data_IF_669651873549
#
_entry.id   IF_669651873549
#
_cell.length_a   1.000
_cell.length_b   1.000
_cell.length_c   1.000
_cell.angle_alpha   90.00
_cell.angle_beta   90.00
_cell.angle_gamma   90.00
#
_symmetry.space_group_name_H-M   'P 1'
#
loop_
_entity.id
_entity.type
_entity.pdbx_description
1 polymer ?
2 non-polymer ?
3 non-polymer ?
4 water ?
#
# COMPACT_ATOMS: atom_id res chain seq x y z
N UNK A 1 5.06 16.20 -13.45
CA UNK A 1 3.86 16.34 -12.56
C UNK A 1 3.07 15.00 -12.51
N UNK A 2 2.08 14.88 -11.63
CA UNK A 2 1.28 13.65 -11.62
C UNK A 2 0.37 13.62 -12.86
N UNK A 3 0.34 12.47 -13.52
CA UNK A 3 -0.44 12.33 -14.72
C UNK A 3 -1.58 11.33 -14.65
N UNK A 4 -2.76 11.79 -15.05
CA UNK A 4 -3.94 10.95 -15.11
C UNK A 4 -4.29 10.82 -16.59
N UNK A 5 -4.26 9.59 -17.10
CA UNK A 5 -4.58 9.31 -18.49
C UNK A 5 -5.92 8.59 -18.66
N UNK A 6 -6.79 9.09 -19.52
CA UNK A 6 -8.06 8.39 -19.71
C UNK A 6 -7.85 7.27 -20.70
N UNK A 7 -8.55 6.16 -20.52
CA UNK A 7 -8.41 5.02 -21.45
C UNK A 7 -9.57 5.06 -22.44
N UNK A 8 -9.64 4.06 -23.30
CA UNK A 8 -10.71 3.96 -24.30
C UNK A 8 -12.07 3.87 -23.61
N UNK A 9 -12.08 3.41 -22.35
CA UNK A 9 -13.32 3.35 -21.61
C UNK A 9 -13.21 4.49 -20.61
N UNK A 10 -14.14 5.46 -20.68
CA UNK A 10 -14.22 6.66 -19.85
C UNK A 10 -13.92 6.58 -18.34
N UNK A 11 -14.67 5.76 -17.63
CA UNK A 11 -14.47 5.70 -16.19
C UNK A 11 -13.21 5.05 -15.68
N UNK A 12 -12.48 4.39 -16.56
CA UNK A 12 -11.23 3.71 -16.20
C UNK A 12 -10.07 4.65 -16.41
N UNK A 13 -9.31 4.93 -15.36
CA UNK A 13 -8.21 5.86 -15.46
C UNK A 13 -6.88 5.26 -15.12
N UNK A 14 -5.82 5.67 -15.83
CA UNK A 14 -4.46 5.25 -15.53
C UNK A 14 -3.88 6.43 -14.71
N UNK A 15 -3.22 6.16 -13.59
CA UNK A 15 -2.63 7.22 -12.78
C UNK A 15 -1.15 6.94 -12.73
N UNK A 16 -0.32 7.97 -12.89
CA UNK A 16 1.13 7.83 -12.86
C UNK A 16 1.61 8.97 -11.95
N UNK A 17 1.85 8.68 -10.65
CA UNK A 17 2.30 9.58 -9.60
C UNK A 17 3.58 10.34 -9.83
N UNK A 18 3.67 11.48 -9.16
CA UNK A 18 4.83 12.33 -9.20
C UNK A 18 5.94 11.66 -8.39
N UNK A 19 6.99 11.20 -9.04
CA UNK A 19 8.07 10.53 -8.31
C UNK A 19 9.27 11.43 -8.08
N UNK A 20 9.75 11.49 -6.83
CA UNK A 20 10.92 12.29 -6.48
C UNK A 20 12.10 11.38 -6.26
N UNK A 21 13.06 11.35 -7.21
CA UNK A 21 14.25 10.52 -7.04
C UNK A 21 14.69 9.61 -8.17
N UNK A 22 15.67 8.76 -7.86
CA UNK A 22 16.27 7.78 -8.80
C UNK A 22 15.75 6.35 -8.73
N UNK A 23 16.40 5.50 -9.51
CA UNK A 23 16.09 4.07 -9.55
C UNK A 23 16.63 3.52 -8.25
N UNK A 24 17.48 4.32 -7.60
CA UNK A 24 18.14 3.91 -6.35
C UNK A 24 17.85 4.73 -5.10
N UNK A 25 16.84 5.59 -5.16
CA UNK A 25 16.51 6.41 -4.00
C UNK A 25 15.36 7.32 -4.34
N UNK A 26 14.15 6.93 -3.97
CA UNK A 26 13.02 7.77 -4.32
C UNK A 26 11.95 7.83 -3.25
N UNK A 27 10.92 8.60 -3.55
CA UNK A 27 9.81 8.74 -2.64
C UNK A 27 8.63 9.30 -3.42
N UNK A 28 7.46 8.66 -3.30
CA UNK A 28 6.26 9.19 -3.93
C UNK A 28 4.99 8.91 -3.15
N UNK A 29 3.97 9.69 -3.43
CA UNK A 29 2.68 9.56 -2.78
C UNK A 29 1.89 8.59 -3.66
N UNK A 30 1.65 7.37 -3.16
CA UNK A 30 0.91 6.38 -3.97
C UNK A 30 -0.61 6.52 -3.87
N UNK A 31 -1.10 7.28 -2.91
CA UNK A 31 -2.54 7.54 -2.79
C UNK A 31 -2.75 8.78 -1.96
N UNK A 32 -3.72 9.60 -2.32
CA UNK A 32 -3.99 10.83 -1.54
C UNK A 32 -5.48 10.96 -1.64
N UNK A 33 -6.19 10.86 -0.52
CA UNK A 33 -7.64 10.92 -0.50
C UNK A 33 -8.28 12.13 -1.17
N UNK A 34 -7.92 13.32 -0.72
CA UNK A 34 -8.49 14.56 -1.27
C UNK A 34 -8.22 14.71 -2.78
N UNK A 35 -6.99 14.44 -3.18
CA UNK A 35 -6.66 14.51 -4.59
C UNK A 35 -7.52 13.52 -5.41
N UNK A 36 -7.59 12.26 -4.96
CA UNK A 36 -8.33 11.23 -5.70
C UNK A 36 -9.77 11.57 -5.80
N UNK A 37 -10.33 12.09 -4.72
CA UNK A 37 -11.74 12.43 -4.72
C UNK A 37 -12.03 13.56 -5.68
N UNK A 38 -11.12 14.51 -5.75
CA UNK A 38 -11.29 15.62 -6.66
C UNK A 38 -11.19 15.10 -8.09
N UNK A 39 -10.24 14.21 -8.33
CA UNK A 39 -10.10 13.64 -9.65
C UNK A 39 -11.39 12.95 -10.10
N UNK A 40 -11.88 12.00 -9.30
CA UNK A 40 -13.08 11.25 -9.64
C UNK A 40 -14.35 12.08 -9.59
N UNK A 41 -14.36 13.13 -8.79
CA UNK A 41 -15.55 13.94 -8.72
C UNK A 41 -16.58 13.52 -7.68
N UNK A 42 -16.38 12.37 -7.04
CA UNK A 42 -17.30 11.93 -6.00
C UNK A 42 -16.48 11.43 -4.82
N UNK A 43 -17.12 11.29 -3.67
CA UNK A 43 -16.43 10.81 -2.47
C UNK A 43 -16.10 9.33 -2.63
N UNK A 44 -14.87 8.93 -2.32
CA UNK A 44 -14.53 7.51 -2.45
C UNK A 44 -13.67 7.12 -1.25
N UNK A 45 -14.03 6.02 -0.59
CA UNK A 45 -13.31 5.55 0.58
C UNK A 45 -12.78 4.14 0.35
N UNK A 46 -11.48 3.93 0.55
CA UNK A 46 -10.94 2.60 0.39
C UNK A 46 -10.87 1.98 1.76
N UNK A 47 -11.52 0.82 1.91
CA UNK A 47 -11.55 0.15 3.20
C UNK A 47 -10.65 -1.04 3.33
N UNK A 48 -10.03 -1.46 2.23
CA UNK A 48 -9.18 -2.65 2.30
C UNK A 48 -7.95 -2.63 1.37
N UNK A 49 -6.78 -2.92 1.90
CA UNK A 49 -5.58 -3.02 1.09
C UNK A 49 -5.17 -4.47 1.02
N UNK A 50 -4.73 -4.87 -0.16
CA UNK A 50 -4.29 -6.23 -0.41
C UNK A 50 -2.94 -6.20 -1.07
N UNK A 51 -2.21 -7.29 -0.84
CA UNK A 51 -0.87 -7.46 -1.33
C UNK A 51 -0.68 -8.91 -1.81
N UNK A 52 -0.23 -9.09 -3.06
CA UNK A 52 -0.05 -10.44 -3.58
C UNK A 52 1.23 -10.63 -4.33
N UNK A 53 1.65 -11.88 -4.39
CA UNK A 53 2.86 -12.24 -5.11
C UNK A 53 2.53 -13.38 -6.04
N UNK A 54 3.01 -13.29 -7.28
CA UNK A 54 2.73 -14.30 -8.31
C UNK A 54 3.92 -14.58 -9.19
N UNK A 55 4.01 -15.81 -9.67
CA UNK A 55 5.09 -16.21 -10.57
C UNK A 55 4.72 -15.87 -12.01
N UNK A 56 5.75 -15.78 -12.85
CA UNK A 56 5.50 -15.47 -14.25
C UNK A 56 4.39 -16.36 -14.82
N UNK A 57 3.56 -15.76 -15.64
CA UNK A 57 2.45 -16.46 -16.27
C UNK A 57 1.27 -16.81 -15.38
N UNK A 58 1.35 -16.50 -14.09
CA UNK A 58 0.18 -16.73 -13.26
C UNK A 58 -0.81 -15.61 -13.63
N UNK A 59 -2.04 -15.99 -13.96
CA UNK A 59 -3.05 -15.02 -14.34
C UNK A 59 -4.09 -15.12 -13.26
N UNK A 60 -4.43 -13.99 -12.68
CA UNK A 60 -5.40 -13.98 -11.63
C UNK A 60 -6.60 -13.25 -12.15
N UNK A 61 -7.77 -13.85 -12.06
CA UNK A 61 -8.82 -13.01 -12.50
C UNK A 61 -10.02 -13.27 -13.33
N UNK A 62 -10.59 -12.08 -13.48
CA UNK A 62 -11.81 -11.65 -14.08
C UNK A 62 -12.72 -11.94 -12.90
N UNK A 63 -12.54 -11.04 -11.92
CA UNK A 63 -13.26 -11.01 -10.67
C UNK A 63 -14.03 -9.72 -10.55
N UNK A 64 -15.11 -9.78 -9.79
CA UNK A 64 -15.98 -8.65 -9.52
C UNK A 64 -16.93 -9.09 -8.43
N UNK A 65 -17.64 -8.13 -7.84
CA UNK A 65 -18.61 -8.46 -6.80
C UNK A 65 -19.90 -7.78 -7.22
N UNK A 66 -21.01 -8.44 -6.97
CA UNK A 66 -22.32 -7.93 -7.33
C UNK A 66 -22.95 -6.91 -6.41
N UNK A 67 -23.92 -6.21 -6.99
CA UNK A 67 -24.69 -5.24 -6.26
C UNK A 67 -24.00 -4.38 -5.24
N UNK A 68 -24.50 -4.44 -4.02
CA UNK A 68 -23.99 -3.63 -2.92
C UNK A 68 -22.59 -3.98 -2.43
N UNK A 69 -22.05 -5.10 -2.86
CA UNK A 69 -20.71 -5.43 -2.46
C UNK A 69 -19.75 -5.08 -3.60
N UNK A 70 -20.27 -4.44 -4.63
CA UNK A 70 -19.47 -4.03 -5.80
C UNK A 70 -18.28 -3.21 -5.33
N UNK A 71 -17.10 -3.51 -5.82
CA UNK A 71 -15.92 -2.78 -5.39
C UNK A 71 -15.27 -1.91 -6.49
N UNK A 72 -14.68 -0.81 -6.06
CA UNK A 72 -13.91 0.05 -6.94
C UNK A 72 -12.49 -0.35 -6.52
N UNK A 73 -11.57 -0.50 -7.46
CA UNK A 73 -10.24 -0.92 -7.12
C UNK A 73 -9.15 0.00 -7.71
N UNK A 74 -8.17 0.37 -6.89
CA UNK A 74 -7.05 1.18 -7.35
C UNK A 74 -5.89 0.22 -7.19
N UNK A 75 -5.27 -0.17 -8.30
CA UNK A 75 -4.20 -1.17 -8.26
C UNK A 75 -2.89 -0.70 -8.86
N UNK A 76 -1.79 -1.27 -8.39
CA UNK A 76 -0.48 -0.93 -8.88
C UNK A 76 0.44 -2.13 -8.62
N UNK A 77 1.66 -2.05 -9.16
CA UNK A 77 2.64 -3.11 -9.03
C UNK A 77 3.92 -2.59 -8.37
N UNK A 78 4.17 -3.08 -7.17
CA UNK A 78 5.32 -2.70 -6.36
C UNK A 78 6.57 -3.46 -6.72
N UNK A 79 6.42 -4.61 -7.35
CA UNK A 79 7.56 -5.43 -7.74
C UNK A 79 7.28 -6.15 -9.07
N UNK A 80 8.22 -6.05 -10.00
CA UNK A 80 8.03 -6.71 -11.28
C UNK A 80 7.11 -5.98 -12.23
N UNK A 81 6.37 -6.74 -13.04
CA UNK A 81 5.45 -6.15 -14.01
C UNK A 81 4.34 -7.14 -14.36
N UNK A 82 3.13 -6.59 -14.52
CA UNK A 82 1.95 -7.36 -14.85
C UNK A 82 1.24 -6.63 -15.95
N UNK A 83 0.37 -7.33 -16.67
CA UNK A 83 -0.47 -6.73 -17.70
C UNK A 83 -1.83 -6.77 -17.01
N UNK A 84 -2.35 -5.61 -16.64
CA UNK A 84 -3.61 -5.46 -15.93
C UNK A 84 -4.80 -5.16 -16.84
N UNK A 85 -5.95 -5.77 -16.52
CA UNK A 85 -7.14 -5.62 -17.32
C UNK A 85 -8.40 -5.28 -16.55
N UNK A 86 -9.23 -4.41 -17.15
CA UNK A 86 -10.50 -4.00 -16.59
C UNK A 86 -11.57 -4.23 -17.65
N UNK A 87 -12.67 -4.87 -17.30
CA UNK A 87 -13.71 -5.16 -18.26
C UNK A 87 -15.01 -4.53 -17.78
N UNK A 88 -15.67 -3.79 -18.65
CA UNK A 88 -16.90 -3.12 -18.28
C UNK A 88 -17.99 -4.17 -18.31
N UNK A 89 -18.66 -4.42 -17.18
CA UNK A 89 -19.71 -5.43 -17.16
C UNK A 89 -21.05 -4.89 -16.74
N UNK A 90 -21.24 -3.59 -16.96
CA UNK A 90 -22.52 -2.93 -16.67
C UNK A 90 -23.36 -3.20 -17.91
N UNK A 91 -24.40 -4.00 -17.77
CA UNK A 91 -25.24 -4.34 -18.90
C UNK A 91 -25.81 -3.15 -19.65
N UNK A 92 -26.04 -2.04 -18.96
CA UNK A 92 -26.60 -0.87 -19.61
C UNK A 92 -25.56 0.08 -20.14
N UNK A 93 -24.30 -0.25 -19.95
CA UNK A 93 -23.24 0.62 -20.42
C UNK A 93 -22.97 0.50 -21.89
N UNK A 94 -22.76 1.64 -22.57
CA UNK A 94 -22.46 1.68 -24.01
C UNK A 94 -21.14 0.99 -24.30
N UNK A 95 -20.32 0.76 -23.27
CA UNK A 95 -19.04 0.10 -23.50
C UNK A 95 -19.04 -1.30 -22.87
N UNK A 96 -20.23 -1.81 -22.57
CA UNK A 96 -20.33 -3.15 -21.98
C UNK A 96 -19.51 -4.19 -22.74
N UNK A 97 -18.84 -5.07 -22.02
CA UNK A 97 -18.06 -6.09 -22.69
C UNK A 97 -16.74 -5.61 -23.23
N UNK A 98 -16.49 -4.31 -23.19
CA UNK A 98 -15.21 -3.77 -23.67
C UNK A 98 -14.13 -3.88 -22.58
N UNK A 99 -12.87 -3.85 -22.98
CA UNK A 99 -11.82 -3.97 -22.01
C UNK A 99 -10.66 -3.05 -22.30
N UNK A 100 -9.85 -2.85 -21.28
CA UNK A 100 -8.66 -2.01 -21.35
C UNK A 100 -7.55 -2.81 -20.70
N UNK A 101 -6.36 -2.77 -21.30
CA UNK A 101 -5.21 -3.49 -20.77
C UNK A 101 -4.07 -2.53 -20.61
N UNK A 102 -3.41 -2.56 -19.47
CA UNK A 102 -2.30 -1.66 -19.24
C UNK A 102 -1.19 -2.37 -18.52
N UNK A 103 0.06 -2.09 -18.92
CA UNK A 103 1.19 -2.69 -18.23
C UNK A 103 1.45 -1.86 -16.97
N UNK A 104 1.53 -2.52 -15.82
CA UNK A 104 1.82 -1.85 -14.56
C UNK A 104 3.08 -2.47 -14.02
N UNK A 105 4.07 -1.66 -13.68
CA UNK A 105 5.31 -2.23 -13.17
C UNK A 105 5.90 -1.45 -12.02
N UNK A 106 6.86 -2.06 -11.35
CA UNK A 106 7.50 -1.37 -10.24
C UNK A 106 8.19 -0.15 -10.82
N UNK A 107 8.75 -0.34 -12.00
CA UNK A 107 9.45 0.73 -12.69
C UNK A 107 8.55 1.88 -13.17
N UNK A 108 7.52 1.60 -13.96
CA UNK A 108 6.69 2.71 -14.44
C UNK A 108 5.77 3.35 -13.40
N UNK A 109 5.57 2.64 -12.30
CA UNK A 109 4.74 3.13 -11.20
C UNK A 109 3.33 3.52 -11.57
N UNK A 110 2.80 2.93 -12.63
CA UNK A 110 1.44 3.21 -13.05
C UNK A 110 0.43 2.53 -12.15
N UNK A 111 -0.75 3.12 -12.06
CA UNK A 111 -1.81 2.58 -11.26
C UNK A 111 -3.02 2.57 -12.15
N UNK A 112 -3.91 1.61 -11.94
CA UNK A 112 -5.14 1.63 -12.72
C UNK A 112 -6.33 1.77 -11.76
N UNK A 113 -7.24 2.66 -12.08
CA UNK A 113 -8.44 2.87 -11.29
C UNK A 113 -9.53 2.20 -12.08
N UNK A 114 -10.18 1.22 -11.43
CA UNK A 114 -11.24 0.37 -11.99
C UNK A 114 -12.48 0.52 -11.11
N UNK A 115 -13.48 1.28 -11.58
CA UNK A 115 -14.70 1.52 -10.80
C UNK A 115 -15.60 0.30 -10.61
N UNK A 116 -16.62 0.49 -9.78
CA UNK A 116 -17.58 -0.54 -9.57
C UNK A 116 -18.20 -0.71 -10.95
N UNK A 117 -18.58 -1.94 -11.28
CA UNK A 117 -19.20 -2.21 -12.56
C UNK A 117 -18.22 -2.83 -13.53
N UNK A 118 -17.00 -3.09 -13.05
CA UNK A 118 -15.96 -3.69 -13.89
C UNK A 118 -15.41 -4.97 -13.30
N UNK A 119 -14.92 -5.86 -14.16
CA UNK A 119 -14.30 -7.07 -13.68
C UNK A 119 -12.82 -6.76 -13.84
N UNK A 120 -11.97 -7.40 -13.04
CA UNK A 120 -10.56 -7.15 -13.04
C UNK A 120 -9.73 -8.42 -13.14
N UNK A 121 -8.57 -8.30 -13.75
CA UNK A 121 -7.69 -9.44 -13.86
C UNK A 121 -6.31 -8.97 -14.24
N UNK A 122 -5.30 -9.84 -14.12
CA UNK A 122 -3.97 -9.47 -14.55
C UNK A 122 -3.11 -10.70 -14.71
N UNK A 123 -2.05 -10.59 -15.51
CA UNK A 123 -1.10 -11.68 -15.73
C UNK A 123 0.27 -11.16 -15.38
N UNK A 124 1.06 -12.00 -14.72
CA UNK A 124 2.41 -11.66 -14.31
C UNK A 124 3.33 -11.79 -15.52
N UNK A 125 4.07 -10.73 -15.82
CA UNK A 125 4.97 -10.76 -16.96
C UNK A 125 6.41 -11.07 -16.54
N UNK A 126 6.79 -10.57 -15.37
CA UNK A 126 8.13 -10.79 -14.86
C UNK A 126 8.26 -12.14 -14.14
N UNK A 127 9.48 -12.52 -13.78
CA UNK A 127 9.73 -13.77 -13.11
C UNK A 127 8.75 -13.91 -11.95
N UNK A 128 8.57 -12.82 -11.21
CA UNK A 128 7.64 -12.74 -10.10
C UNK A 128 7.11 -11.31 -10.10
N UNK A 129 5.92 -11.10 -9.55
CA UNK A 129 5.38 -9.75 -9.46
C UNK A 129 4.61 -9.62 -8.17
N UNK A 130 4.75 -8.48 -7.51
CA UNK A 130 4.00 -8.22 -6.29
C UNK A 130 3.07 -7.07 -6.61
N UNK A 131 1.78 -7.37 -6.48
CA UNK A 131 0.68 -6.50 -6.82
C UNK A 131 -0.02 -5.97 -5.56
N UNK A 132 -0.37 -4.67 -5.55
CA UNK A 132 -1.02 -4.04 -4.40
C UNK A 132 -2.38 -3.51 -4.82
N UNK A 133 -3.38 -3.66 -3.95
CA UNK A 133 -4.74 -3.27 -4.28
C UNK A 133 -5.36 -2.48 -3.15
N UNK A 134 -6.27 -1.61 -3.52
CA UNK A 134 -7.03 -0.85 -2.56
C UNK A 134 -8.44 -1.04 -3.12
N UNK A 135 -9.37 -1.40 -2.24
CA UNK A 135 -10.76 -1.60 -2.64
C UNK A 135 -11.70 -0.72 -1.83
N UNK A 136 -12.80 -0.29 -2.46
CA UNK A 136 -13.81 0.55 -1.84
C UNK A 136 -14.84 -0.24 -1.02
N UNK A 137 -14.75 -1.56 -1.04
CA UNK A 137 -15.63 -2.40 -0.24
C UNK A 137 -14.93 -3.70 0.08
N UNK A 138 -15.37 -4.36 1.14
CA UNK A 138 -14.70 -5.59 1.55
C UNK A 138 -14.99 -6.76 0.67
N UNK A 139 -14.05 -7.69 0.61
CA UNK A 139 -14.27 -8.92 -0.15
C UNK A 139 -15.59 -9.51 0.34
N UNK A 140 -16.33 -10.15 -0.54
CA UNK A 140 -17.57 -10.82 -0.13
C UNK A 140 -17.78 -12.10 -0.95
N UNK A 141 -17.48 -13.28 -0.36
CA UNK A 141 -17.64 -14.57 -1.06
C UNK A 141 -19.02 -14.79 -1.69
N UNK A 142 -20.06 -14.36 -1.01
CA UNK A 142 -21.40 -14.55 -1.54
C UNK A 142 -21.65 -13.66 -2.75
N UNK A 143 -21.09 -12.46 -2.72
CA UNK A 143 -21.31 -11.52 -3.80
C UNK A 143 -20.38 -11.60 -5.00
N UNK A 144 -19.33 -12.40 -4.87
CA UNK A 144 -18.35 -12.58 -5.93
C UNK A 144 -18.80 -13.30 -7.18
N UNK A 145 -18.25 -12.85 -8.30
CA UNK A 145 -18.54 -13.43 -9.60
C UNK A 145 -17.20 -13.46 -10.29
N UNK A 146 -17.08 -14.27 -11.33
CA UNK A 146 -15.84 -14.37 -12.08
C UNK A 146 -16.20 -14.63 -13.53
N UNK A 147 -15.24 -14.40 -14.41
CA UNK A 147 -15.44 -14.58 -15.84
C UNK A 147 -14.16 -15.19 -16.32
N UNK A 148 -14.27 -16.24 -17.14
CA UNK A 148 -13.10 -16.93 -17.66
C UNK A 148 -12.21 -15.98 -18.44
N UNK A 149 -10.92 -16.07 -18.18
CA UNK A 149 -9.91 -15.21 -18.80
C UNK A 149 -9.92 -15.09 -20.31
N UNK A 150 -10.16 -16.21 -20.99
CA UNK A 150 -10.13 -16.20 -22.43
C UNK A 150 -11.50 -16.12 -23.08
N UNK A 151 -12.48 -15.57 -22.34
CA UNK A 151 -13.81 -15.45 -22.88
C UNK A 151 -13.77 -14.70 -24.23
N UNK A 152 -14.38 -15.30 -25.23
CA UNK A 152 -14.39 -14.76 -26.58
C UNK A 152 -15.26 -13.49 -26.72
N UNK A 153 -16.42 -13.44 -26.08
CA UNK A 153 -17.28 -12.26 -26.15
C UNK A 153 -16.49 -11.01 -25.75
N UNK A 154 -15.69 -11.13 -24.69
CA UNK A 154 -14.87 -9.99 -24.26
C UNK A 154 -13.65 -9.88 -25.17
N UNK A 155 -13.02 -11.01 -25.48
CA UNK A 155 -11.88 -11.01 -26.37
C UNK A 155 -10.60 -10.29 -25.99
N UNK A 156 -10.19 -10.40 -24.74
CA UNK A 156 -8.96 -9.75 -24.31
C UNK A 156 -7.76 -10.30 -25.08
N UNK A 157 -6.84 -9.42 -25.44
CA UNK A 157 -5.62 -9.83 -26.13
C UNK A 157 -4.52 -9.91 -25.10
N UNK A 158 -4.31 -11.12 -24.56
CA UNK A 158 -3.30 -11.35 -23.56
C UNK A 158 -1.93 -11.38 -24.21
N UNK A 159 -1.00 -10.53 -23.74
CA UNK A 159 0.38 -10.39 -24.22
C UNK A 159 1.27 -11.58 -24.08
N UNK A 160 1.06 -12.37 -23.06
CA UNK A 160 1.89 -13.53 -22.86
C UNK A 160 1.87 -14.45 -24.08
N UNK A 161 2.96 -15.20 -24.24
CA UNK A 161 3.10 -16.10 -25.36
C UNK A 161 2.85 -17.51 -24.91
N UNK A 162 2.95 -17.73 -23.60
CA UNK A 162 2.76 -19.05 -22.99
C UNK A 162 1.38 -19.20 -22.31
N UNK A 163 0.97 -20.44 -22.04
CA UNK A 163 -0.30 -20.64 -21.35
C UNK A 163 -0.21 -20.13 -19.91
N UNK A 164 -1.21 -19.39 -19.47
CA UNK A 164 -1.23 -18.86 -18.10
C UNK A 164 -1.42 -19.97 -17.06
N UNK A 165 -1.05 -19.71 -15.82
CA UNK A 165 -1.27 -20.65 -14.73
C UNK A 165 -2.45 -20.03 -14.00
N UNK A 166 -3.48 -20.81 -13.72
CA UNK A 166 -4.66 -20.31 -13.04
C UNK A 166 -4.96 -21.07 -11.77
N UNK A 167 -5.66 -20.42 -10.83
CA UNK A 167 -6.04 -21.09 -9.62
C UNK A 167 -7.17 -22.01 -10.05
N UNK A 168 -7.48 -23.02 -9.26
CA UNK A 168 -8.59 -23.92 -9.61
C UNK A 168 -9.86 -23.09 -9.78
N UNK A 169 -10.07 -22.20 -8.83
CA UNK A 169 -11.22 -21.33 -8.83
C UNK A 169 -11.35 -20.47 -10.12
N UNK A 170 -10.26 -19.88 -10.62
CA UNK A 170 -10.35 -19.05 -11.84
C UNK A 170 -10.45 -19.89 -13.12
N UNK A 171 -9.81 -21.06 -13.12
CA UNK A 171 -9.85 -21.94 -14.29
C UNK A 171 -11.28 -22.39 -14.47
N UNK A 172 -12.04 -22.43 -13.39
CA UNK A 172 -13.45 -22.84 -13.48
C UNK A 172 -14.45 -21.69 -13.68
N UNK A 173 -13.95 -20.49 -13.92
CA UNK A 173 -14.85 -19.35 -14.12
C UNK A 173 -15.72 -19.55 -15.38
N UNK A 174 -16.97 -19.05 -15.35
CA UNK A 174 -17.88 -19.17 -16.48
C UNK A 174 -17.58 -18.14 -17.54
N UNK A 175 -18.22 -18.34 -18.69
CA UNK A 175 -18.11 -17.42 -19.81
C UNK A 175 -19.05 -16.23 -19.55
N UNK A 176 -18.75 -15.11 -20.19
CA UNK A 176 -19.52 -13.91 -19.99
C UNK A 176 -21.02 -14.10 -19.96
N UNK A 177 -21.58 -14.71 -21.00
CA UNK A 177 -23.03 -14.90 -21.11
C UNK A 177 -23.60 -15.77 -20.00
N UNK A 178 -22.71 -16.40 -19.22
CA UNK A 178 -23.12 -17.24 -18.10
C UNK A 178 -22.77 -16.60 -16.75
N UNK A 179 -21.91 -15.59 -16.76
CA UNK A 179 -21.52 -14.92 -15.50
C UNK A 179 -22.74 -14.31 -14.80
N UNK A 180 -22.70 -14.27 -13.48
CA UNK A 180 -23.84 -13.73 -12.72
C UNK A 180 -23.55 -12.26 -12.45
N UNK A 181 -23.75 -11.45 -13.49
CA UNK A 181 -23.46 -10.03 -13.43
C UNK A 181 -24.35 -9.25 -12.47
N UNK A 182 -25.51 -9.83 -12.11
CA UNK A 182 -26.44 -9.11 -11.23
C UNK A 182 -27.08 -10.00 -10.13
N UNK A 183 -27.33 -9.39 -8.96
CA UNK A 183 -27.96 -10.12 -7.85
C UNK A 183 -29.49 -10.11 -7.95
N UNK B 1 -4.29 -14.49 8.59
CA UNK B 1 -4.80 -13.78 9.77
C UNK B 1 -3.65 -12.90 10.19
N UNK B 2 -3.93 -12.00 11.13
CA UNK B 2 -2.92 -11.10 11.67
C UNK B 2 -2.78 -11.22 13.17
N UNK B 3 -1.56 -11.40 13.63
CA UNK B 3 -1.26 -11.46 15.06
C UNK B 3 -0.87 -10.02 15.48
N UNK B 4 -1.52 -9.49 16.51
CA UNK B 4 -1.25 -8.17 17.03
C UNK B 4 -0.46 -8.36 18.29
N UNK B 5 0.74 -7.76 18.35
CA UNK B 5 1.64 -7.87 19.50
C UNK B 5 1.88 -6.48 20.07
N UNK B 6 1.71 -6.34 21.38
CA UNK B 6 1.95 -5.04 22.00
C UNK B 6 3.46 -4.89 22.21
N UNK B 7 3.94 -3.66 22.32
CA UNK B 7 5.38 -3.43 22.51
C UNK B 7 5.56 -2.88 23.91
N UNK B 8 6.79 -2.59 24.30
CA UNK B 8 7.07 -2.05 25.63
C UNK B 8 6.30 -0.76 25.88
N UNK B 9 5.88 -0.09 24.80
CA UNK B 9 5.09 1.13 24.92
C UNK B 9 3.73 0.71 24.44
N UNK B 10 2.72 0.83 25.31
CA UNK B 10 1.32 0.46 25.09
C UNK B 10 0.64 0.75 23.76
N UNK B 11 0.60 2.02 23.35
CA UNK B 11 -0.11 2.38 22.13
C UNK B 11 0.52 2.00 20.80
N UNK B 12 1.76 1.54 20.84
CA UNK B 12 2.52 1.12 19.69
C UNK B 12 2.30 -0.37 19.50
N UNK B 13 1.76 -0.76 18.34
CA UNK B 13 1.46 -2.16 18.05
C UNK B 13 2.17 -2.73 16.81
N UNK B 14 2.57 -3.99 16.92
CA UNK B 14 3.17 -4.69 15.81
C UNK B 14 2.04 -5.55 15.23
N UNK B 15 1.88 -5.56 13.91
CA UNK B 15 0.84 -6.37 13.30
C UNK B 15 1.59 -7.35 12.44
N UNK B 16 1.23 -8.62 12.48
CA UNK B 16 1.93 -9.59 11.66
C UNK B 16 1.04 -10.50 10.92
N UNK B 17 0.94 -10.28 9.63
CA UNK B 17 0.10 -11.14 8.83
C UNK B 17 0.84 -12.48 8.77
N UNK B 18 0.10 -13.58 8.94
CA UNK B 18 0.73 -14.88 8.80
C UNK B 18 0.28 -15.25 7.38
N UNK B 19 1.24 -15.44 6.49
CA UNK B 19 0.86 -15.71 5.11
C UNK B 19 1.13 -17.10 4.53
N UNK B 20 0.19 -17.50 3.68
CA UNK B 20 0.17 -18.77 2.95
C UNK B 20 1.52 -19.29 2.51
N UNK B 21 1.97 -18.90 1.33
CA UNK B 21 3.25 -19.37 0.81
C UNK B 21 2.97 -20.40 -0.27
N UNK B 22 1.80 -20.25 -0.86
CA UNK B 22 1.24 -21.08 -1.93
C UNK B 22 2.18 -21.35 -3.14
N UNK B 23 1.60 -21.94 -4.17
CA UNK B 23 2.31 -22.30 -5.40
C UNK B 23 2.37 -21.17 -6.44
N UNK B 24 1.34 -20.33 -6.47
CA UNK B 24 1.34 -19.18 -7.38
C UNK B 24 2.21 -18.08 -6.76
N UNK B 25 2.24 -18.05 -5.42
CA UNK B 25 2.99 -17.08 -4.63
C UNK B 25 2.29 -16.96 -3.29
N UNK B 26 1.56 -15.87 -3.06
CA UNK B 26 0.77 -15.65 -1.84
C UNK B 26 -0.24 -14.53 -1.99
N UNK B 27 -1.09 -14.37 -0.99
CA UNK B 27 -2.09 -13.32 -1.03
C UNK B 27 -2.54 -12.99 0.39
N UNK B 28 -2.49 -11.72 0.77
CA UNK B 28 -2.95 -11.32 2.09
C UNK B 28 -3.58 -9.94 2.09
N UNK B 29 -4.40 -9.71 3.11
CA UNK B 29 -5.08 -8.45 3.31
C UNK B 29 -4.09 -7.66 4.20
N UNK B 30 -3.48 -6.59 3.66
CA UNK B 30 -2.50 -5.83 4.44
C UNK B 30 -3.13 -4.76 5.34
N UNK B 31 -4.38 -4.42 5.08
CA UNK B 31 -5.07 -3.43 5.90
C UNK B 31 -6.54 -3.66 5.69
N UNK B 32 -7.34 -3.43 6.73
CA UNK B 32 -8.81 -3.62 6.70
C UNK B 32 -9.35 -2.61 7.69
N UNK B 33 -10.07 -1.61 7.16
CA UNK B 33 -10.58 -0.50 7.95
C UNK B 33 -11.38 -0.87 9.20
N UNK B 34 -12.41 -1.70 9.02
CA UNK B 34 -13.22 -2.14 10.15
C UNK B 34 -12.36 -2.86 11.21
N UNK B 35 -11.59 -3.84 10.77
CA UNK B 35 -10.72 -4.55 11.69
C UNK B 35 -9.80 -3.58 12.44
N UNK B 36 -9.10 -2.70 11.73
CA UNK B 36 -8.17 -1.81 12.39
C UNK B 36 -8.81 -0.86 13.39
N UNK B 37 -10.01 -0.40 13.08
CA UNK B 37 -10.68 0.50 14.01
C UNK B 37 -11.10 -0.27 15.26
N UNK B 38 -11.53 -1.52 15.10
CA UNK B 38 -11.92 -2.36 16.22
C UNK B 38 -10.69 -2.65 17.08
N UNK B 39 -9.56 -2.86 16.44
CA UNK B 39 -8.35 -3.13 17.18
C UNK B 39 -7.93 -1.93 18.02
N UNK B 40 -7.82 -0.77 17.38
CA UNK B 40 -7.41 0.45 18.04
C UNK B 40 -8.43 0.97 19.02
N UNK B 41 -9.70 0.71 18.73
CA UNK B 41 -10.73 1.17 19.63
C UNK B 41 -11.31 2.51 19.30
N UNK B 42 -10.81 3.17 18.27
CA UNK B 42 -11.37 4.45 17.89
C UNK B 42 -11.36 4.56 16.37
N UNK B 43 -12.09 5.52 15.84
CA UNK B 43 -12.15 5.71 14.39
C UNK B 43 -10.81 6.24 13.86
N UNK B 44 -10.30 5.64 12.81
CA UNK B 44 -9.05 6.11 12.24
C UNK B 44 -9.12 6.10 10.71
N UNK B 45 -8.81 7.23 10.11
CA UNK B 45 -8.85 7.32 8.66
C UNK B 45 -7.46 7.61 8.08
N UNK B 46 -7.01 6.80 7.13
CA UNK B 46 -5.72 7.06 6.51
C UNK B 46 -5.99 7.82 5.23
N UNK B 47 -5.41 9.00 5.11
CA UNK B 47 -5.64 9.82 3.94
C UNK B 47 -4.52 9.82 2.94
N UNK B 48 -3.35 9.31 3.32
CA UNK B 48 -2.20 9.31 2.43
C UNK B 48 -1.29 8.05 2.50
N UNK B 49 -0.97 7.50 1.34
CA UNK B 49 -0.08 6.34 1.24
C UNK B 49 1.22 6.79 0.56
N UNK B 50 2.33 6.37 1.13
CA UNK B 50 3.63 6.77 0.59
C UNK B 50 4.45 5.55 0.36
N UNK B 51 5.36 5.67 -0.58
CA UNK B 51 6.23 4.59 -0.96
C UNK B 51 7.61 5.22 -1.18
N UNK B 52 8.62 4.65 -0.54
CA UNK B 52 9.97 5.18 -0.68
C UNK B 52 11.01 4.08 -0.84
N UNK B 53 12.14 4.42 -1.46
CA UNK B 53 13.26 3.48 -1.64
C UNK B 53 14.53 4.10 -1.05
N UNK B 54 15.35 3.29 -0.37
CA UNK B 54 16.60 3.72 0.28
C UNK B 54 17.69 2.69 0.17
N UNK B 55 18.94 3.15 0.20
CA UNK B 55 20.10 2.26 0.13
C UNK B 55 20.54 1.84 1.53
N UNK B 56 21.28 0.73 1.61
CA UNK B 56 21.74 0.26 2.91
C UNK B 56 22.32 1.44 3.67
N UNK B 57 22.13 1.42 4.98
CA UNK B 57 22.59 2.48 5.87
C UNK B 57 21.97 3.85 5.79
N UNK B 58 21.05 4.05 4.85
CA UNK B 58 20.39 5.34 4.84
C UNK B 58 19.45 5.33 6.04
N UNK B 59 19.55 6.35 6.88
CA UNK B 59 18.68 6.45 8.04
C UNK B 59 17.78 7.62 7.77
N UNK B 60 16.48 7.40 7.83
CA UNK B 60 15.55 8.48 7.60
C UNK B 60 14.88 8.80 8.89
N UNK B 61 14.86 10.06 9.23
CA UNK B 61 14.09 10.33 10.40
C UNK B 61 14.36 10.96 11.71
N UNK B 62 13.28 10.69 12.44
CA UNK B 62 12.90 11.09 13.75
C UNK B 62 12.18 12.33 13.30
N UNK B 63 11.00 12.05 12.72
CA UNK B 63 10.10 13.01 12.15
C UNK B 63 8.76 12.91 12.86
N UNK B 64 8.04 14.02 12.90
CA UNK B 64 6.71 14.09 13.50
C UNK B 64 6.12 15.40 13.01
N UNK B 65 4.84 15.62 13.27
CA UNK B 65 4.21 16.87 12.87
C UNK B 65 3.48 17.33 14.10
N UNK B 66 3.49 18.64 14.31
CA UNK B 66 2.89 19.27 15.48
C UNK B 66 1.39 19.49 15.49
N UNK B 67 0.85 19.61 16.70
CA UNK B 67 -0.57 19.86 16.91
C UNK B 67 -1.55 19.12 16.05
N UNK B 68 -2.42 19.88 15.37
CA UNK B 68 -3.46 19.30 14.53
C UNK B 68 -3.02 18.61 13.25
N UNK B 69 -1.72 18.66 12.96
CA UNK B 69 -1.20 18.00 11.76
C UNK B 69 -0.51 16.73 12.20
N UNK B 70 -0.64 16.44 13.49
CA UNK B 70 -0.05 15.23 14.07
C UNK B 70 -0.54 14.01 13.26
N UNK B 71 0.38 13.13 12.87
CA UNK B 71 0.02 12.00 12.06
C UNK B 71 0.23 10.64 12.70
N UNK B 72 -0.74 9.75 12.50
CA UNK B 72 -0.61 8.40 12.97
C UNK B 72 -0.06 7.71 11.73
N UNK B 73 0.90 6.83 11.92
CA UNK B 73 1.50 6.15 10.79
C UNK B 73 1.46 4.64 10.91
N UNK B 74 0.98 3.94 9.87
CA UNK B 74 0.96 2.47 9.82
C UNK B 74 1.95 2.12 8.71
N UNK B 75 3.09 1.58 9.10
CA UNK B 75 4.16 1.32 8.15
C UNK B 75 4.58 -0.14 8.03
N UNK B 76 5.20 -0.49 6.91
CA UNK B 76 5.69 -1.84 6.64
C UNK B 76 6.78 -1.78 5.56
N UNK B 77 7.42 -2.90 5.32
CA UNK B 77 8.50 -2.93 4.35
C UNK B 77 8.17 -3.91 3.22
N UNK B 78 7.98 -3.35 2.02
CA UNK B 78 7.64 -4.13 0.82
C UNK B 78 8.79 -4.87 0.21
N UNK B 79 10.00 -4.35 0.39
CA UNK B 79 11.22 -4.93 -0.17
C UNK B 79 12.41 -4.72 0.76
N UNK B 80 13.17 -5.78 0.99
CA UNK B 80 14.32 -5.69 1.88
C UNK B 80 13.97 -5.71 3.36
N UNK B 81 14.73 -4.96 4.13
CA UNK B 81 14.53 -4.90 5.58
C UNK B 81 15.02 -3.60 6.19
N UNK B 82 14.29 -3.11 7.18
CA UNK B 82 14.67 -1.90 7.88
C UNK B 82 14.50 -2.14 9.37
N UNK B 83 15.11 -1.28 10.19
CA UNK B 83 14.96 -1.35 11.63
C UNK B 83 14.14 -0.11 11.86
N UNK B 84 12.88 -0.27 12.26
CA UNK B 84 11.96 0.85 12.46
C UNK B 84 11.89 1.28 13.90
N UNK B 85 11.71 2.59 14.12
CA UNK B 85 11.68 3.16 15.45
C UNK B 85 10.57 4.17 15.68
N UNK B 86 9.99 4.11 16.88
CA UNK B 86 8.91 4.98 17.29
C UNK B 86 9.33 5.57 18.63
N UNK B 87 9.22 6.88 18.78
CA UNK B 87 9.59 7.54 20.04
C UNK B 87 8.39 8.30 20.55
N UNK B 88 8.03 8.05 21.81
CA UNK B 88 6.89 8.73 22.43
C UNK B 88 7.40 10.14 22.73
N UNK B 89 6.75 11.14 22.15
CA UNK B 89 7.16 12.52 22.37
C UNK B 89 6.05 13.34 22.97
N UNK B 90 5.16 12.67 23.69
CA UNK B 90 4.08 13.37 24.38
C UNK B 90 4.69 13.73 25.74
N UNK B 91 4.88 15.02 25.99
CA UNK B 91 5.48 15.49 27.24
C UNK B 91 4.75 14.98 28.49
N UNK B 92 3.43 14.83 28.41
CA UNK B 92 2.65 14.36 29.56
C UNK B 92 2.52 12.84 29.70
N UNK B 93 3.16 12.11 28.80
CA UNK B 93 3.10 10.65 28.84
C UNK B 93 4.06 9.93 29.75
N UNK B 94 3.58 8.93 30.49
CA UNK B 94 4.43 8.15 31.39
C UNK B 94 5.62 7.53 30.71
N UNK B 95 5.52 7.38 29.39
CA UNK B 95 6.59 6.79 28.62
C UNK B 95 7.33 7.78 27.72
N UNK B 96 7.10 9.08 27.95
CA UNK B 96 7.75 10.14 27.18
C UNK B 96 9.24 9.88 27.02
N UNK B 97 9.75 10.08 25.82
CA UNK B 97 11.17 9.89 25.60
C UNK B 97 11.56 8.44 25.38
N UNK B 98 10.63 7.52 25.64
CA UNK B 98 10.93 6.10 25.44
C UNK B 98 10.75 5.76 23.97
N UNK B 99 11.42 4.71 23.55
CA UNK B 99 11.37 4.25 22.18
C UNK B 99 11.18 2.73 22.04
N UNK B 100 10.72 2.34 20.85
CA UNK B 100 10.50 0.96 20.47
C UNK B 100 11.14 0.79 19.09
N UNK B 101 11.88 -0.29 18.91
CA UNK B 101 12.54 -0.55 17.63
C UNK B 101 12.16 -1.93 17.19
N UNK B 102 11.73 -2.06 15.92
CA UNK B 102 11.33 -3.35 15.39
C UNK B 102 11.83 -3.58 14.00
N UNK B 103 12.29 -4.81 13.70
CA UNK B 103 12.71 -5.10 12.34
C UNK B 103 11.50 -5.39 11.48
N UNK B 104 11.33 -4.63 10.39
CA UNK B 104 10.24 -4.84 9.44
C UNK B 104 10.86 -5.27 8.13
N UNK B 105 10.38 -6.35 7.55
CA UNK B 105 10.95 -6.78 6.29
C UNK B 105 9.91 -7.31 5.32
N UNK B 106 10.32 -7.44 4.06
CA UNK B 106 9.43 -7.97 3.06
C UNK B 106 9.13 -9.40 3.48
N UNK B 107 10.14 -10.09 4.04
CA UNK B 107 9.94 -11.47 4.46
C UNK B 107 9.05 -11.66 5.68
N UNK B 108 9.33 -10.96 6.78
CA UNK B 108 8.49 -11.14 7.96
C UNK B 108 7.11 -10.48 7.90
N UNK B 109 6.93 -9.57 6.93
CA UNK B 109 5.67 -8.85 6.75
C UNK B 109 5.16 -8.04 7.92
N UNK B 110 6.01 -7.75 8.89
CA UNK B 110 5.54 -6.98 10.04
C UNK B 110 5.19 -5.55 9.69
N UNK B 111 4.26 -5.01 10.46
CA UNK B 111 3.80 -3.63 10.32
C UNK B 111 3.94 -3.01 11.71
N UNK B 112 4.11 -1.69 11.75
CA UNK B 112 4.20 -1.03 13.04
C UNK B 112 3.19 0.12 13.02
N UNK B 113 2.34 0.15 14.04
CA UNK B 113 1.36 1.21 14.14
C UNK B 113 1.92 2.19 15.14
N UNK B 114 2.10 3.41 14.69
CA UNK B 114 2.67 4.52 15.46
C UNK B 114 1.66 5.64 15.52
N UNK B 115 0.97 5.76 16.66
CA UNK B 115 -0.05 6.80 16.84
C UNK B 115 0.50 8.22 16.81
N UNK B 116 -0.40 9.17 16.76
CA UNK B 116 -0.03 10.56 16.82
C UNK B 116 0.62 10.72 18.19
N UNK B 117 1.66 11.55 18.29
CA UNK B 117 2.31 11.74 19.57
C UNK B 117 3.67 11.08 19.59
N UNK B 118 4.04 10.47 18.48
CA UNK B 118 5.32 9.80 18.40
C UNK B 118 6.11 10.35 17.24
N UNK B 119 7.43 10.13 17.27
CA UNK B 119 8.30 10.54 16.19
C UNK B 119 8.66 9.20 15.61
N UNK B 120 8.95 9.18 14.31
CA UNK B 120 9.27 7.96 13.61
C UNK B 120 10.61 8.03 12.89
N UNK B 121 11.23 6.88 12.67
CA UNK B 121 12.48 6.86 11.96
C UNK B 121 12.84 5.44 11.62
N UNK B 122 13.76 5.24 10.69
CA UNK B 122 14.17 3.90 10.36
C UNK B 122 15.46 3.91 9.57
N UNK B 123 16.16 2.77 9.62
CA UNK B 123 17.41 2.60 8.91
C UNK B 123 17.26 1.39 8.03
N UNK B 124 17.87 1.47 6.87
CA UNK B 124 17.83 0.42 5.88
C UNK B 124 18.91 -0.59 6.23
N UNK B 125 18.53 -1.87 6.32
CA UNK B 125 19.51 -2.89 6.69
C UNK B 125 19.97 -3.67 5.46
N UNK B 126 19.07 -3.85 4.51
CA UNK B 126 19.40 -4.58 3.30
C UNK B 126 20.06 -3.65 2.29
N UNK B 127 20.54 -4.24 1.19
CA UNK B 127 21.22 -3.47 0.14
C UNK B 127 20.37 -2.26 -0.22
N UNK B 128 19.07 -2.51 -0.36
CA UNK B 128 18.08 -1.48 -0.62
C UNK B 128 16.82 -1.95 0.07
N UNK B 129 15.96 -1.00 0.44
CA UNK B 129 14.69 -1.35 1.06
C UNK B 129 13.60 -0.43 0.54
N UNK B 130 12.40 -0.97 0.35
CA UNK B 130 11.26 -0.17 -0.10
C UNK B 130 10.26 -0.16 1.02
N UNK B 131 9.98 1.03 1.51
CA UNK B 131 9.16 1.28 2.67
C UNK B 131 7.81 1.85 2.28
N UNK B 132 6.73 1.33 2.88
CA UNK B 132 5.38 1.80 2.59
C UNK B 132 4.79 2.30 3.88
N UNK B 133 3.95 3.32 3.83
CA UNK B 133 3.40 3.83 5.07
C UNK B 133 2.16 4.60 4.76
N UNK B 134 1.17 4.46 5.64
CA UNK B 134 -0.13 5.12 5.50
C UNK B 134 -0.20 6.16 6.63
N UNK B 135 -0.79 7.32 6.36
CA UNK B 135 -0.85 8.34 7.38
C UNK B 135 -2.25 8.83 7.60
N UNK B 136 -2.54 9.17 8.85
CA UNK B 136 -3.83 9.66 9.26
C UNK B 136 -4.03 11.14 8.88
N UNK B 137 -2.95 11.81 8.45
CA UNK B 137 -3.07 13.19 8.02
C UNK B 137 -2.02 13.54 6.99
N UNK B 138 -2.32 14.52 6.15
CA UNK B 138 -1.37 14.87 5.12
C UNK B 138 -0.05 15.44 5.63
N UNK B 139 1.03 15.15 4.92
CA UNK B 139 2.30 15.69 5.32
C UNK B 139 2.24 17.16 4.95
N UNK B 140 2.57 18.03 5.90
CA UNK B 140 2.55 19.47 5.67
C UNK B 140 3.87 20.01 6.21
N UNK B 141 4.75 20.47 5.30
CA UNK B 141 6.08 21.03 5.59
C UNK B 141 6.12 22.05 6.70
N UNK B 142 5.14 22.96 6.73
CA UNK B 142 5.11 23.97 7.76
C UNK B 142 5.09 23.36 9.15
N UNK B 143 4.58 22.13 9.25
CA UNK B 143 4.48 21.44 10.53
C UNK B 143 5.62 20.49 10.86
N UNK B 144 6.51 20.23 9.91
CA UNK B 144 7.57 19.28 10.17
C UNK B 144 8.22 19.42 11.53
N UNK B 145 8.79 18.33 12.01
CA UNK B 145 9.45 18.31 13.30
C UNK B 145 10.47 17.19 13.21
N UNK B 146 11.63 17.39 13.80
CA UNK B 146 12.64 16.35 13.77
C UNK B 146 13.47 16.31 15.05
N UNK B 147 14.08 15.15 15.28
CA UNK B 147 14.90 14.91 16.44
C UNK B 147 16.11 14.11 15.94
N UNK B 148 17.30 14.50 16.40
CA UNK B 148 18.52 13.85 16.01
C UNK B 148 18.48 12.35 16.34
N UNK B 149 18.79 11.52 15.35
CA UNK B 149 18.77 10.07 15.50
C UNK B 149 19.47 9.50 16.72
N UNK B 150 20.67 10.01 17.03
CA UNK B 150 21.45 9.52 18.15
C UNK B 150 21.28 10.31 19.46
N UNK B 151 20.18 11.04 19.60
CA UNK B 151 19.92 11.79 20.82
C UNK B 151 20.02 10.88 22.06
N UNK B 152 20.88 11.29 22.99
CA UNK B 152 21.13 10.53 24.22
C UNK B 152 19.97 10.42 25.20
N UNK B 153 19.11 11.43 25.25
CA UNK B 153 17.94 11.41 26.14
C UNK B 153 17.05 10.23 25.79
N UNK B 154 16.87 10.00 24.49
CA UNK B 154 16.05 8.89 24.00
C UNK B 154 16.91 7.63 24.03
N UNK B 155 18.13 7.76 23.54
CA UNK B 155 19.07 6.65 23.54
C UNK B 155 18.71 5.39 22.77
N UNK B 156 18.28 5.54 21.54
CA UNK B 156 17.92 4.40 20.70
C UNK B 156 19.16 3.52 20.44
N UNK B 157 18.95 2.22 20.44
CA UNK B 157 20.05 1.29 20.19
C UNK B 157 19.94 0.90 18.73
N UNK B 158 20.66 1.63 17.86
CA UNK B 158 20.63 1.33 16.45
C UNK B 158 21.53 0.13 16.15
N UNK B 159 21.02 -0.84 15.41
CA UNK B 159 21.69 -2.09 15.02
C UNK B 159 23.02 -1.96 14.28
N UNK B 160 23.31 -0.78 13.71
CA UNK B 160 24.57 -0.56 12.97
C UNK B 160 25.72 0.03 13.79
N UNK B 161 26.92 -0.06 13.24
CA UNK B 161 28.13 0.48 13.92
C UNK B 161 28.61 1.74 13.21
N UNK B 162 28.45 1.75 11.89
CA UNK B 162 28.84 2.87 11.05
C UNK B 162 27.93 4.05 11.31
N UNK B 163 28.34 5.20 10.79
CA UNK B 163 27.52 6.39 10.91
C UNK B 163 26.55 6.19 9.76
N UNK B 164 25.27 6.46 9.99
CA UNK B 164 24.23 6.30 8.97
C UNK B 164 24.29 7.41 7.91
N UNK B 165 23.89 7.10 6.67
CA UNK B 165 23.87 8.11 5.63
C UNK B 165 22.62 8.90 5.89
N UNK B 166 22.80 10.14 6.32
CA UNK B 166 21.67 11.00 6.64
C UNK B 166 21.49 12.10 5.61
N UNK B 167 20.27 12.62 5.53
CA UNK B 167 19.99 13.70 4.61
C UNK B 167 20.51 14.91 5.35
N UNK B 168 20.77 15.99 4.61
CA UNK B 168 21.25 17.22 5.22
C UNK B 168 20.28 17.62 6.33
N UNK B 169 18.99 17.56 6.06
CA UNK B 169 17.98 17.93 7.06
C UNK B 169 17.97 17.08 8.33
N UNK B 170 18.15 15.76 8.20
CA UNK B 170 18.12 14.93 9.40
C UNK B 170 19.41 15.03 10.20
N UNK B 171 20.52 15.21 9.51
CA UNK B 171 21.81 15.33 10.17
C UNK B 171 21.82 16.61 11.01
N UNK B 172 21.03 17.61 10.62
CA UNK B 172 20.96 18.89 11.33
C UNK B 172 19.85 18.92 12.35
N UNK B 173 19.17 17.80 12.54
CA UNK B 173 18.05 17.75 13.48
C UNK B 173 18.47 18.09 14.90
N UNK B 174 17.61 18.81 15.65
CA UNK B 174 17.92 19.17 17.03
C UNK B 174 17.78 17.99 18.00
N UNK B 175 18.26 18.19 19.22
CA UNK B 175 18.17 17.17 20.24
C UNK B 175 16.77 17.23 20.81
N UNK B 176 16.33 16.14 21.42
CA UNK B 176 14.99 16.08 21.98
C UNK B 176 14.49 17.35 22.61
N UNK B 177 15.18 17.81 23.64
CA UNK B 177 14.72 19.04 24.30
C UNK B 177 14.48 20.21 23.35
N UNK B 178 15.49 20.61 22.57
CA UNK B 178 15.27 21.71 21.65
C UNK B 178 14.02 21.34 20.85
N UNK B 179 14.16 20.34 19.99
CA UNK B 179 13.06 19.87 19.15
C UNK B 179 11.64 20.08 19.65
N UNK B 180 11.37 19.84 20.92
CA UNK B 180 10.00 19.99 21.40
C UNK B 180 9.70 21.28 22.11
N UNK B 181 10.61 22.25 21.98
CA UNK B 181 10.47 23.53 22.66
C UNK B 181 9.04 24.05 22.74
N UNK B 182 8.47 24.42 21.60
CA UNK B 182 7.12 24.98 21.54
C UNK B 182 5.95 23.97 21.54
N UNK B 183 6.24 22.72 21.88
CA UNK B 183 5.20 21.69 21.95
C UNK B 183 4.79 21.53 23.39
X LIG C 1 -2.51 10.38 -5.20
X LIG C 1 -1.39 10.62 -5.99
X LIG C 1 -3.53 9.58 -6.00
X LIG C 1 -4.64 9.43 -5.15
X LIG C 1 -3.06 8.17 -6.30
X LIG C 1 -1.96 8.25 -7.19
X LIG D 1 1.53 19.32 -10.27
X LIG D 1 1.84 20.37 -9.37
X LIG D 1 1.44 18.05 -9.49
X LIG D 1 1.17 17.04 -10.42
X LIG D 1 0.27 18.07 -8.56
X LIG D 1 0.19 16.78 -8.02
X LIG E 1 16.42 12.67 -5.24
X LIG E 1 15.63 13.19 -4.21
X LIG E 1 17.17 11.52 -4.67
X LIG E 1 17.99 12.00 -3.64
X LIG E 1 18.02 10.88 -5.73
X LIG E 1 18.69 9.82 -5.11
X LIG F 1 -6.94 -0.94 -24.80
X LIG F 1 -5.75 -1.45 -24.28
X LIG F 1 -7.68 -2.11 -25.32
X LIG F 1 -6.96 -2.68 -26.36
X LIG F 1 -9.03 -1.74 -25.81
X LIG F 1 -9.69 -2.93 -26.12
X LIG G 1 -8.87 -17.96 -5.45
X LIG G 1 -8.53 -19.31 -5.28
X LIG G 1 -8.48 -17.60 -6.84
X LIG G 1 -7.09 -17.86 -6.91
X LIG G 1 -8.63 -16.10 -7.01
X LIG G 1 -7.99 -15.77 -8.21
X LIG H 1 -9.30 -8.96 -7.59
X LIG H 1 -9.91 -8.38 -8.79
X LIG H 1 -10.16 -10.03 -7.12
X LIG H 1 -9.16 -7.92 -6.57
X LIG H 1 -7.95 -9.49 -7.87
X LIG I 1 4.38 0.40 -21.85
X LIG I 1 4.18 0.90 -20.49
X LIG I 1 4.92 1.49 -22.68
X LIG I 1 3.11 -0.08 -22.41
X LIG I 1 5.37 -0.71 -21.80
X LIG J 1 8.59 9.60 8.19
X LIG J 1 9.82 10.14 7.59
X LIG J 1 8.21 8.39 7.43
X LIG J 1 7.50 10.59 8.19
X LIG J 1 8.84 9.25 9.60
X LIG K 1 13.45 -10.53 14.14
X LIG K 1 13.38 -9.07 14.16
X LIG K 1 14.62 -10.98 13.35
X LIG K 1 12.22 -11.08 13.52
X LIG K 1 13.58 -11.00 15.53
#
# INVERSE_FOLDING_TARGET
>A
MMIVIKTAIPDVLILEPKVFGDERGFFFESYNQQTFEELIGRKVTFVQDNHSKSKKNVLRGLHFQRGENAQGKLVRCAVGEVFDVAVDIRKESPTFGQWVGVNLSAENKRQLWIPEGFAHGFVTLSEYAEFLYKATNYYSPSSEGSILWNDEAIGIEWPFSQLPELSAKDAAAPLLDQALLTE
>B
MMIVIKTAIPDVLILEPKVFGDERGFFFESYNQQTFEELIGRKVTFVQDNHSKSKKNVLRGLHFQRGENAQGKLVRCAVGEVFDVAVDIRKESPTFGQWVGVNLSAENKRQLWIPEGFAHGFVTLSEYAEFLYKATNYYSPSSEGSILWNDEAIGIEWPFSQLPELSAKDAAAPLLDQALLTE
>C hetero
1 GOL C1 O1 C2 O2 C3 O3
>D hetero
1 GOL C1 O1 C2 O2 C3 O3
>E hetero
1 GOL C1 O1 C2 O2 C3 O3
>F hetero
1 GOL C1 O1 C2 O2 C3 O3
>G hetero
1 GOL C1 O1 C2 O2 C3 O3
>H hetero
1 SO4 S O1 O2 O3 O4
>I hetero
1 SO4 S O1 O2 O3 O4
>J hetero
1 SO4 S O1 O2 O3 O4
>K hetero
1 SO4 S O1 O2 O3 O4
#
